data_IF_607577528049
#
_entry.id   IF_607577528049
#
_cell.length_a   1.000
_cell.length_b   1.000
_cell.length_c   1.000
_cell.angle_alpha   90.00
_cell.angle_beta   90.00
_cell.angle_gamma   90.00
#
_symmetry.space_group_name_H-M   'P 1'
#
loop_
_entity.id
_entity.type
_entity.pdbx_description
1 polymer ?
#
# COMPACT_ATOMS: atom_id res chain seq x y z
N UNK A 1 -5.32 -36.16 -8.90
CA UNK A 1 -4.72 -35.15 -7.84
C UNK A 1 -3.29 -35.14 -7.52
N UNK A 2 -2.20 -34.31 -7.58
CA UNK A 2 -0.78 -35.07 -7.21
C UNK A 2 -0.65 -34.99 -5.73
N UNK A 3 -0.54 -35.60 -4.54
CA UNK A 3 -0.99 -35.26 -3.38
C UNK A 3 0.31 -34.59 -2.99
N UNK A 4 1.51 -34.62 -3.02
CA UNK A 4 2.72 -34.22 -2.88
C UNK A 4 2.27 -32.30 -3.23
N UNK A 5 1.74 -32.13 -4.24
CA UNK A 5 0.98 -30.47 -4.76
C UNK A 5 0.31 -30.75 -3.52
N UNK A 6 -0.71 -31.28 -3.37
CA UNK A 6 -1.91 -31.04 -2.39
C UNK A 6 -1.36 -30.15 -1.40
N UNK A 7 -0.37 -31.25 -0.63
CA UNK A 7 -0.05 -31.04 1.06
C UNK A 7 1.28 -29.92 0.87
N UNK A 8 2.13 -29.78 -0.29
CA UNK A 8 2.31 -27.99 -0.47
C UNK A 8 1.47 -27.12 -0.15
N UNK A 9 0.41 -27.10 -1.01
CA UNK A 9 -0.76 -25.51 -0.70
C UNK A 9 -1.10 -25.71 0.63
N UNK A 10 -1.49 -26.89 1.38
CA UNK A 10 -1.63 -27.03 2.38
C UNK A 10 -0.85 -26.57 3.16
N UNK A 11 0.55 -26.62 3.26
CA UNK A 11 1.60 -26.10 3.74
C UNK A 11 1.61 -24.45 3.79
N UNK A 12 1.48 -23.84 2.82
CA UNK A 12 1.51 -22.59 2.04
C UNK A 12 0.43 -21.80 2.82
N UNK A 13 -0.96 -22.42 2.83
CA UNK A 13 -1.87 -21.93 3.25
C UNK A 13 -1.77 -21.86 4.46
N UNK A 14 -1.20 -22.81 5.38
CA UNK A 14 -1.17 -22.35 6.96
C UNK A 14 0.22 -21.43 7.71
N UNK A 15 1.05 -21.50 6.63
CA UNK A 15 2.17 -20.70 6.58
C UNK A 15 1.24 -18.91 6.10
N UNK A 16 0.67 -19.53 5.35
CA UNK A 16 0.18 -17.36 4.96
C UNK A 16 -1.08 -17.40 6.21
N UNK A 17 -1.35 -18.35 6.78
CA UNK A 17 -2.67 -18.15 7.68
C UNK A 17 -1.75 -17.78 9.12
N UNK A 18 -0.51 -18.25 9.54
CA UNK A 18 0.25 -17.86 10.73
C UNK A 18 0.69 -16.40 10.29
N UNK A 19 1.24 -16.26 9.09
CA UNK A 19 1.52 -14.91 8.82
C UNK A 19 0.77 -13.71 8.90
N UNK A 20 -0.36 -14.29 8.36
CA UNK A 20 -1.67 -12.81 8.50
C UNK A 20 -2.00 -13.34 9.96
N UNK A 21 -1.49 -14.02 10.87
CA UNK A 21 -2.32 -13.56 12.37
C UNK A 21 -1.08 -13.39 13.17
N UNK A 22 0.09 -12.80 12.36
CA UNK A 22 0.88 -12.04 13.23
C UNK A 22 0.62 -10.66 13.62
N UNK A 23 1.04 -9.90 15.32
CA UNK A 23 0.04 -8.89 15.35
C UNK A 23 0.41 -7.49 14.87
N UNK A 24 1.26 -7.32 13.89
CA UNK A 24 1.17 -6.41 13.14
C UNK A 24 0.25 -6.20 12.11
N UNK A 25 -0.30 -7.17 11.81
CA UNK A 25 -1.95 -7.29 11.11
C UNK A 25 -2.98 -7.54 11.23
N UNK A 26 -3.18 -8.03 12.65
CA UNK A 26 -3.99 -7.73 13.58
C UNK A 26 -4.51 -6.62 14.08
N UNK A 27 -3.51 -5.41 14.17
CA UNK A 27 -3.56 -4.10 13.99
C UNK A 27 -4.11 -3.40 12.95
N UNK A 28 -3.99 -4.02 11.53
CA UNK A 28 -4.65 -3.77 10.55
C UNK A 28 -6.06 -3.78 9.97
N UNK A 29 -6.76 -4.72 10.97
CA UNK A 29 -8.36 -4.98 10.98
C UNK A 29 -8.10 -6.96 10.74
N UNK A 30 -9.54 -6.86 10.81
CA UNK A 30 -9.78 -8.72 10.46
C UNK A 30 -9.59 -9.20 9.47
N UNK A 31 -8.72 -10.53 9.17
CA UNK A 31 -8.67 -11.45 8.25
C UNK A 31 -9.59 -11.67 7.09
N UNK A 32 -10.78 -11.65 7.27
CA UNK A 32 -11.88 -11.02 6.31
C UNK A 32 -11.52 -9.99 5.60
N UNK A 33 -11.09 -9.02 5.82
CA UNK A 33 -10.78 -7.54 4.88
C UNK A 33 -10.06 -7.70 3.91
N UNK A 34 -8.93 -8.67 4.08
CA UNK A 34 -8.67 -8.86 3.17
C UNK A 34 -8.11 -10.29 1.93
N UNK A 35 -8.15 -9.91 0.62
CA UNK A 35 -8.12 -11.03 -0.11
C UNK A 35 -6.52 -11.61 -0.49
N UNK A 36 -6.26 -12.66 0.65
CA UNK A 36 -4.99 -13.56 0.68
C UNK A 36 -4.85 -13.98 0.10
N UNK A 37 -5.72 -14.69 -1.11
CA UNK A 37 -5.27 -15.35 -2.41
C UNK A 37 -5.03 -14.18 -3.26
N UNK A 38 -5.29 -13.15 -3.57
CA UNK A 38 -4.86 -12.31 -4.58
C UNK A 38 -3.67 -12.01 -3.73
N UNK A 39 -3.27 -11.59 -3.07
CA UNK A 39 -2.28 -10.89 -2.30
C UNK A 39 -1.25 -12.08 -2.08
N UNK A 40 -1.29 -13.37 -1.74
CA UNK A 40 -0.50 -14.85 -2.91
C UNK A 40 -0.04 -14.29 -4.15
N UNK A 41 -0.93 -14.01 -4.55
CA UNK A 41 -0.75 -14.45 -6.36
C UNK A 41 -0.01 -12.88 -6.93
N UNK A 42 -0.56 -11.96 -6.52
CA UNK A 42 0.46 -10.96 -6.24
C UNK A 42 1.88 -11.00 -5.70
N UNK A 43 2.31 -11.22 -4.70
CA UNK A 43 3.33 -11.70 -4.25
C UNK A 43 4.50 -12.67 -5.16
N UNK A 44 3.56 -13.85 -5.70
CA UNK A 44 4.46 -14.87 -6.39
C UNK A 44 4.93 -14.13 -7.52
N UNK A 45 3.96 -13.26 -8.35
CA UNK A 45 4.92 -12.55 -9.28
C UNK A 45 5.51 -11.61 -9.21
N UNK A 46 6.47 -10.90 -8.16
CA UNK A 46 7.71 -10.47 -7.40
C UNK A 46 8.53 -11.39 -8.10
N UNK A 47 9.39 -11.04 -9.70
CA UNK A 47 10.71 -11.73 -9.92
C UNK A 47 11.38 -11.86 -8.32
N UNK A 48 12.12 -13.21 -7.96
CA UNK A 48 12.83 -13.67 -7.59
C UNK A 48 11.83 -14.28 -6.01
N UNK A 49 10.47 -14.37 -6.14
CA UNK A 49 9.91 -15.39 -5.09
C UNK A 49 10.30 -16.46 -4.98
N UNK A 50 10.00 -17.34 -5.85
CA UNK A 50 10.68 -18.64 -6.21
C UNK A 50 12.08 -19.38 -6.30
N UNK A 51 13.36 -18.29 -6.25
CA UNK A 51 14.47 -18.66 -7.08
C UNK A 51 15.59 -18.85 -5.34
N UNK A 52 15.84 -20.14 -5.31
CA UNK A 52 16.46 -20.15 -4.47
C UNK A 52 18.32 -20.96 -5.06
N UNK A 53 18.42 -19.57 -6.44
CA UNK A 53 19.60 -18.89 -6.69
C UNK A 53 20.84 -18.43 -6.03
N UNK A 54 21.63 -19.12 -5.29
CA UNK A 54 22.54 -18.43 -5.27
C UNK A 54 22.80 -17.01 -3.99
N UNK A 55 21.89 -16.79 -2.90
CA UNK A 55 22.29 -16.04 -1.65
C UNK A 55 22.14 -14.44 -1.68
N UNK A 56 20.60 -14.23 -2.08
CA UNK A 56 20.14 -12.74 -1.84
C UNK A 56 18.62 -13.29 -1.59
N UNK A 57 18.38 -13.65 -0.18
CA UNK A 57 17.42 -13.47 0.63
C UNK A 57 16.85 -11.93 0.46
N UNK A 58 17.56 -10.92 -0.11
CA UNK A 58 17.66 -9.45 0.47
C UNK A 58 16.16 -9.04 -0.03
N UNK A 59 16.01 -8.94 -1.62
CA UNK A 59 14.28 -8.74 -2.25
C UNK A 59 13.33 -9.11 -1.42
N UNK A 60 13.32 -10.11 -0.80
CA UNK A 60 12.16 -10.71 -0.25
C UNK A 60 11.66 -10.17 1.28
N UNK A 61 12.83 -10.37 2.42
CA UNK A 61 12.86 -9.33 3.14
C UNK A 61 12.54 -8.43 2.95
N UNK A 62 13.36 -7.92 1.75
CA UNK A 62 12.65 -6.39 1.55
C UNK A 62 11.36 -5.74 1.27
N UNK A 63 10.74 -7.08 0.42
CA UNK A 63 9.36 -6.57 0.19
C UNK A 63 8.93 -6.83 1.18
N UNK A 64 8.85 -7.81 2.73
CA UNK A 64 8.10 -7.97 3.73
C UNK A 64 8.12 -7.01 4.50
N UNK A 65 9.71 -6.53 4.85
CA UNK A 65 9.97 -5.15 5.09
C UNK A 65 9.24 -4.15 4.71
N UNK A 66 8.94 -3.83 3.42
CA UNK A 66 8.30 -2.87 2.84
C UNK A 66 6.55 -2.67 3.21
N UNK A 67 6.59 -4.48 3.48
CA UNK A 67 4.81 -4.39 3.83
C UNK A 67 4.70 -3.84 5.83
N UNK A 68 5.92 -4.04 6.37
CA UNK A 68 5.94 -4.03 7.83
C UNK A 68 6.27 -2.71 8.36
N UNK A 69 7.37 -1.82 7.28
CA UNK A 69 7.79 -0.57 7.78
C UNK A 69 7.19 0.52 7.13
N UNK A 70 7.08 0.71 6.24
CA UNK A 70 6.39 1.57 5.48
C UNK A 70 5.40 2.29 6.46
N UNK A 71 4.43 1.76 6.77
CA UNK A 71 3.44 1.81 8.13
C UNK A 71 3.63 2.32 8.83
N UNK A 72 4.88 2.50 9.58
CA UNK A 72 5.53 2.59 10.65
C UNK A 72 5.92 4.15 10.71
N UNK A 73 6.68 4.07 9.78
CA UNK A 73 7.47 5.82 9.40
C UNK A 73 6.84 7.18 8.48
N UNK A 74 6.17 6.57 7.72
CA UNK A 74 5.46 8.13 7.60
C UNK A 74 4.51 7.88 8.54
N UNK A 75 3.33 7.14 8.46
CA UNK A 75 2.40 7.57 9.53
C UNK A 75 2.74 8.20 10.97
N UNK A 76 4.18 7.68 11.14
CA UNK A 76 4.91 8.27 12.62
C UNK A 76 5.62 9.75 12.12
N UNK A 77 5.78 10.03 11.03
CA UNK A 77 6.03 11.42 10.43
C UNK A 77 5.06 11.87 10.16
N UNK A 78 3.79 11.82 9.49
CA UNK A 78 2.35 12.30 9.67
C UNK A 78 1.93 12.52 10.97
N UNK A 79 2.19 12.04 12.05
CA UNK A 79 1.32 11.74 13.54
C UNK A 79 2.44 13.18 13.79
N UNK A 80 3.52 13.19 14.22
CA UNK A 80 5.08 14.15 14.99
C UNK A 80 4.86 15.38 14.08
N UNK A 81 4.59 15.27 13.09
CA UNK A 81 5.00 16.63 12.57
C UNK A 81 3.90 16.78 11.31
N UNK A 82 2.39 16.82 11.37
CA UNK A 82 1.19 17.35 10.44
C UNK A 82 1.22 18.29 9.53
N UNK A 83 1.70 19.28 10.24
CA UNK A 83 2.32 20.40 9.33
C UNK A 83 2.99 20.67 8.35
N UNK A 84 4.34 19.60 8.54
CA UNK A 84 5.21 19.18 7.19
C UNK A 84 4.58 18.07 6.54
N UNK A 85 4.27 16.99 7.07
CA UNK A 85 3.56 16.00 6.14
C UNK A 85 2.56 15.76 6.13
N UNK A 86 2.09 16.01 4.93
CA UNK A 86 0.36 16.40 4.70
C UNK A 86 0.28 14.75 4.04
N UNK A 87 -0.81 14.63 4.66
CA UNK A 87 -1.56 13.03 4.14
C UNK A 87 -1.93 13.13 2.33
N UNK A 88 -1.96 14.33 2.06
CA UNK A 88 -2.10 14.81 0.58
C UNK A 88 -1.03 14.36 -0.28
N UNK A 89 0.20 14.20 0.09
CA UNK A 89 1.12 13.29 -0.89
C UNK A 89 1.27 12.13 -1.08
N UNK A 90 0.02 11.41 -0.57
CA UNK A 90 0.04 9.93 -1.18
C UNK A 90 -0.86 10.13 -2.53
N UNK A 91 -1.71 11.02 -2.49
CA UNK A 91 -2.61 11.38 -3.74
C UNK A 91 -1.98 11.19 -5.27
N UNK A 92 -1.38 11.80 -5.84
CA UNK A 92 -1.17 11.56 -7.04
C UNK A 92 -0.66 10.48 -7.43
N UNK A 93 -0.03 9.35 -6.71
CA UNK A 93 0.27 7.93 -6.75
C UNK A 93 -0.84 7.28 -6.92
N UNK A 94 -1.30 7.55 -5.55
CA UNK A 94 -2.61 6.91 -5.85
C UNK A 94 -4.31 6.79 -6.75
N UNK A 95 -4.02 8.17 -7.29
CA UNK A 95 -4.83 8.20 -8.28
C UNK A 95 -4.40 8.09 -9.48
N UNK A 96 -2.75 7.57 -9.91
CA UNK A 96 -2.43 7.31 -10.82
C UNK A 96 -2.33 5.87 -10.92
N UNK A 97 -2.42 5.13 -9.92
CA UNK A 97 -2.99 3.51 -9.53
C UNK A 97 -4.46 3.20 -9.77
N UNK A 98 -5.32 4.28 -9.30
CA UNK A 98 -6.36 3.70 -9.27
C UNK A 98 -7.06 3.97 -10.60
N UNK A 99 -6.66 5.45 -11.80
CA UNK A 99 -7.19 5.33 -13.21
C UNK A 99 -6.24 4.56 -13.61
N UNK A 100 -5.16 3.70 -13.35
CA UNK A 100 -4.57 2.57 -14.08
C UNK A 100 -5.65 1.58 -13.97
N UNK A 101 -6.23 1.25 -13.23
CA UNK A 101 -6.97 0.10 -12.48
C UNK A 101 -7.95 -0.04 -13.28
N UNK A 102 -8.32 1.39 -13.20
CA UNK A 102 -10.06 1.56 -13.92
C UNK A 102 -9.67 0.86 -15.44
N UNK A 103 -8.94 2.07 -15.77
CA UNK A 103 -8.34 2.07 -17.61
C UNK A 103 -8.25 0.71 -18.22
N UNK A 104 -7.51 -0.52 -17.06
CA UNK A 104 -6.88 -1.79 -17.37
C UNK A 104 -8.16 -2.51 -17.21
N UNK A 105 -9.14 -2.65 -16.64
CA UNK A 105 -10.62 -2.98 -16.73
C UNK A 105 -11.32 -3.09 -17.40
N UNK A 106 -11.54 -0.84 -18.25
CA UNK A 106 -12.10 -1.28 -19.03
C UNK A 106 -11.92 -1.70 -20.42
N UNK A 107 -10.58 -1.76 -20.41
CA UNK A 107 -9.81 -2.17 -21.54
C UNK A 107 -9.99 -3.50 -22.27
N UNK A 108 -10.45 -4.66 -21.12
CA UNK A 108 -10.83 -5.90 -20.89
C UNK A 108 -12.01 -6.22 -21.91
N UNK A 109 -12.85 -5.38 -21.76
CA UNK A 109 -14.12 -5.50 -22.56
C UNK A 109 -15.50 -4.78 -21.49
N UNK A 110 -16.11 -4.22 -22.74
CA UNK A 110 -17.35 -2.98 -22.34
C UNK A 110 -18.43 -3.08 -21.12
N UNK A 111 -18.37 -2.36 -20.63
CA UNK A 111 -19.06 -2.36 -19.22
C UNK A 111 -20.13 -1.43 -19.11
N UNK A 112 -21.37 -1.96 -18.50
CA UNK A 112 -21.95 -1.43 -17.30
C UNK A 112 -21.50 0.38 -17.07
N UNK A 113 -22.76 0.89 -17.83
CA UNK A 113 -22.07 2.69 -16.91
C UNK A 113 -21.97 2.61 -15.35
N UNK A 114 -23.00 1.73 -14.92
CA UNK A 114 -22.37 1.49 -13.08
C UNK A 114 -21.28 1.18 -12.76
N UNK A 115 -20.47 0.23 -13.56
CA UNK A 115 -19.39 0.13 -13.09
C UNK A 115 -18.35 0.89 -12.54
N UNK A 116 -18.30 2.32 -13.31
CA UNK A 116 -17.38 3.23 -13.23
C UNK A 116 -17.65 3.61 -11.96
N UNK A 117 -19.18 4.38 -11.27
CA UNK A 117 -19.70 4.70 -10.47
C UNK A 117 -19.04 3.88 -9.30
N UNK A 118 -19.81 2.67 -9.40
CA UNK A 118 -19.33 1.64 -8.32
C UNK A 118 -17.91 1.06 -8.26
N UNK A 119 -17.01 1.58 -9.10
CA UNK A 119 -15.40 1.43 -8.58
C UNK A 119 -14.92 2.28 -8.09
N UNK A 120 -15.21 3.66 -8.01
CA UNK A 120 -15.29 4.76 -7.49
C UNK A 120 -15.30 4.86 -6.41
N UNK A 121 -16.29 4.57 -5.70
CA UNK A 121 -17.11 4.30 -4.15
C UNK A 121 -16.31 3.61 -3.72
N UNK A 122 -15.53 2.69 -4.01
CA UNK A 122 -15.04 1.64 -3.17
C UNK A 122 -14.61 2.36 -2.47
N UNK A 123 -14.37 2.18 -0.92
CA UNK A 123 -13.16 2.75 0.13
C UNK A 123 -12.22 2.37 -0.04
N UNK A 124 -11.63 2.19 -0.71
CA UNK A 124 -10.12 1.76 -0.94
C UNK A 124 -9.57 2.83 -1.40
N UNK A 125 -10.32 3.51 -2.32
CA UNK A 125 -10.16 4.70 -3.35
C UNK A 125 -10.09 6.29 -2.69
N UNK A 126 -11.01 5.91 -1.12
CA UNK A 126 -11.10 7.14 -0.41
C UNK A 126 -9.54 7.47 0.17
N UNK A 127 -8.78 8.56 -0.51
CA UNK A 127 -7.98 8.86 0.29
C UNK A 127 -7.99 10.41 1.08
N UNK A 128 -9.00 11.30 0.78
CA UNK A 128 -9.37 12.07 1.23
C UNK A 128 -9.06 12.08 3.33
N UNK A 129 -9.54 10.93 3.21
CA UNK A 129 -10.25 10.81 4.67
C UNK A 129 -8.49 9.50 4.94
N UNK A 130 -8.08 9.64 3.93
CA UNK A 130 -7.25 8.23 4.55
C UNK A 130 -7.78 7.08 5.23
N UNK A 131 -8.82 6.42 4.08
CA UNK A 131 -9.26 5.04 4.62
C UNK A 131 -8.30 4.00 5.00
N UNK A 132 -8.77 2.97 5.91
CA UNK A 132 -7.84 2.07 6.36
C UNK A 132 -7.48 1.34 5.40
N UNK A 133 -8.45 1.30 4.06
CA UNK A 133 -8.42 0.13 2.47
C UNK A 133 -7.82 0.73 1.99
N UNK A 134 -7.66 2.40 1.68
CA UNK A 134 -6.24 3.00 1.16
C UNK A 134 -5.04 2.91 1.43
N UNK A 135 -5.12 2.69 2.87
CA UNK A 135 -3.86 2.26 3.20
C UNK A 135 -3.20 1.13 3.37
N UNK A 136 -3.83 -0.04 3.45
CA UNK A 136 -3.41 -1.17 2.28
C UNK A 136 -3.32 -1.46 1.49
N UNK A 137 -3.37 -0.94 0.20
CA UNK A 137 -2.81 -0.75 -0.82
C UNK A 137 -1.91 -0.21 -0.86
N UNK A 138 -1.67 0.47 -0.19
CA UNK A 138 0.11 1.39 0.01
C UNK A 138 0.92 0.17 0.36
N UNK A 139 0.19 -0.66 1.24
CA UNK A 139 0.98 -2.10 1.73
C UNK A 139 1.03 -3.29 1.42
N UNK A 140 0.25 -3.50 0.28
CA UNK A 140 -0.08 -4.27 -0.96
C UNK A 140 -0.67 -5.56 -0.87
N UNK A 141 -1.54 -4.75 0.20
CA UNK A 141 -2.92 -5.76 1.07
C UNK A 141 -3.61 -5.39 0.16
N UNK A 142 -4.54 -6.52 -0.38
CA UNK A 142 -5.42 -6.11 -1.26
C UNK A 142 -6.67 -6.30 -0.77
N UNK A 143 -7.67 -5.41 -0.60
CA UNK A 143 -8.94 -5.46 0.12
C UNK A 143 -9.80 -6.05 -0.42
N UNK A 144 -10.98 -7.04 0.32
CA UNK A 144 -11.26 -7.55 0.05
C UNK A 144 -12.81 -6.94 -0.80
N UNK A 145 -13.03 -6.22 -0.17
CA UNK A 145 -14.34 -5.24 -0.88
C UNK A 145 -13.84 -4.72 -2.51
N UNK A 146 -12.47 -4.39 -2.80
CA UNK A 146 -12.52 -4.68 -3.98
C UNK A 146 -12.27 -5.76 -4.88
N UNK A 147 -11.81 -6.60 -4.71
CA UNK A 147 -11.99 -7.61 -5.32
C UNK A 147 -13.18 -8.66 -5.47
N UNK A 148 -14.36 -8.48 -4.22
CA UNK A 148 -15.84 -8.73 -4.17
C UNK A 148 -16.45 -8.16 -5.24
N UNK A 149 -15.67 -6.51 -5.42
CA UNK A 149 -16.68 -5.99 -6.58
C UNK A 149 -16.43 -6.34 -8.01
N UNK A 150 -14.92 -6.06 -8.21
CA UNK A 150 -14.52 -6.73 -9.50
C UNK A 150 -15.15 -8.49 -9.63
N UNK A 151 -14.89 -9.41 -9.05
CA UNK A 151 -15.87 -11.02 -9.45
C UNK A 151 -16.92 -10.61 -10.04
N UNK A 152 -17.76 -9.58 -9.85
CA UNK A 152 -18.70 -9.58 -10.59
C UNK A 152 -19.40 -9.50 -11.84
N UNK A 153 -17.76 -8.74 -12.44
CA UNK A 153 -17.12 -9.03 -13.82
C UNK A 153 -16.39 -9.53 -14.31
N UNK A 154 -15.58 -9.90 -14.06
CA UNK A 154 -14.08 -10.54 -13.98
C UNK A 154 -14.02 -12.18 -13.07
N UNK A 155 -13.41 -13.00 -14.20
CA UNK A 155 -12.96 -13.92 -13.11
C UNK A 155 -11.43 -13.59 -12.51
N UNK A 156 -11.93 -14.25 -11.17
CA UNK A 156 -10.31 -14.03 -10.18
C UNK A 156 -8.90 -14.26 -10.85
N UNK A 157 -8.77 -15.05 -11.90
CA UNK A 157 -8.08 -15.35 -12.74
C UNK A 157 -7.58 -13.67 -13.39
N UNK A 158 -8.31 -13.56 -13.66
CA UNK A 158 -8.27 -12.07 -14.53
C UNK A 158 -7.78 -10.89 -14.04
N UNK A 159 -8.20 -10.26 -13.08
CA UNK A 159 -8.69 -9.62 -11.89
C UNK A 159 -7.26 -9.87 -11.22
N UNK A 160 -6.34 -11.07 -10.72
CA UNK A 160 -5.35 -10.87 -10.49
C UNK A 160 -4.00 -10.16 -11.07
N UNK A 161 -4.54 -11.24 -12.35
CA UNK A 161 -3.07 -10.80 -13.55
C UNK A 161 -3.48 -9.55 -14.20
N UNK A 162 -4.39 -8.51 -14.06
CA UNK A 162 -4.34 -7.36 -13.97
C UNK A 162 -4.32 -6.38 -13.19
N UNK A 163 -4.30 -7.04 -11.79
CA UNK A 163 -4.23 -5.59 -10.68
C UNK A 163 -2.42 -6.05 -10.31
N UNK A 164 -2.20 -7.24 -10.20
CA UNK A 164 -0.73 -7.33 -9.98
C UNK A 164 -0.06 -6.51 -10.21
N UNK A 165 0.76 -6.62 -11.54
CA UNK A 165 1.81 -5.63 -11.91
C UNK A 165 1.36 -3.66 -11.71
N UNK A 166 0.31 -3.19 -11.93
CA UNK A 166 -0.50 -2.49 -11.16
C UNK A 166 0.41 -1.69 -9.97
N UNK A 167 0.13 -2.90 -9.02
CA UNK A 167 0.10 -3.11 -7.47
C UNK A 167 1.24 -2.96 -7.50
N UNK A 168 2.40 -3.87 -8.21
CA UNK A 168 3.68 -3.77 -7.86
C UNK A 168 4.49 -2.50 -8.44
N UNK A 169 4.35 -1.93 -9.56
CA UNK A 169 4.54 -0.74 -9.86
C UNK A 169 4.35 0.87 -9.14
N UNK A 170 2.54 0.72 -8.45
CA UNK A 170 2.26 1.36 -7.46
C UNK A 170 3.80 1.44 -6.16
N UNK A 171 3.60 0.26 -5.38
CA UNK A 171 4.61 0.07 -4.47
C UNK A 171 5.89 0.24 -4.66
N UNK A 172 6.52 0.09 -5.86
CA UNK A 172 8.02 0.28 -6.11
C UNK A 172 7.96 1.72 -6.67
N UNK A 173 6.83 2.69 -6.80
CA UNK A 173 6.98 4.07 -7.46
C UNK A 173 6.83 4.63 -5.81
N UNK A 174 6.07 4.17 -4.72
CA UNK A 174 5.83 4.74 -3.27
C UNK A 174 7.12 4.72 -2.58
N UNK A 175 7.42 3.25 -3.13
CA UNK A 175 9.14 3.34 -2.39
C UNK A 175 10.34 3.84 -2.97
N UNK A 176 10.48 3.35 -4.63
CA UNK A 176 11.53 4.26 -4.98
C UNK A 176 11.85 5.99 -5.17
N UNK A 177 10.85 6.33 -5.06
CA UNK A 177 10.27 7.89 -4.64
C UNK A 177 10.77 8.09 -3.85
N UNK A 178 9.92 7.49 -2.48
CA UNK A 178 10.29 7.94 -1.32
C UNK A 178 11.06 7.34 -0.20
N UNK A 179 11.50 5.94 -0.43
CA UNK A 179 12.13 5.07 0.76
C UNK A 179 13.52 4.31 0.63
N UNK A 180 13.74 3.87 -0.47
CA UNK A 180 14.81 3.37 -0.98
C UNK A 180 15.97 4.18 -0.66
N UNK A 181 16.38 5.44 -0.51
CA UNK A 181 17.31 6.18 -0.18
C UNK A 181 16.59 6.78 1.24
N UNK A 182 17.23 6.67 2.49
CA UNK A 182 16.97 7.57 3.73
C UNK A 182 18.50 8.53 3.56
N UNK A 183 18.90 9.30 2.48
CA UNK A 183 19.60 10.07 2.99
C UNK A 183 19.70 11.34 1.53
N UNK A 184 19.66 10.58 0.14
CA UNK A 184 19.32 11.50 -1.20
C UNK A 184 18.20 12.25 -1.84
N UNK A 185 17.72 11.22 -1.80
CA UNK A 185 16.43 11.29 -2.79
C UNK A 185 14.63 11.54 -1.79
N UNK A 186 14.94 10.95 -0.40
CA UNK A 186 13.88 11.11 0.49
C UNK A 186 14.30 12.89 0.78
N UNK A 187 15.59 12.97 1.14
CA UNK A 187 16.15 14.65 1.11
C UNK A 187 15.39 15.40 -0.13
N UNK A 188 15.70 15.38 -1.52
CA UNK A 188 15.77 15.56 -2.48
C UNK A 188 13.66 15.28 -2.87
N UNK A 189 12.89 14.71 -2.46
CA UNK A 189 11.53 14.59 -2.43
C UNK A 189 11.13 15.80 -1.15
N UNK A 190 11.63 15.89 -0.15
CA UNK A 190 11.70 16.81 0.99
C UNK A 190 11.46 17.89 0.43
N UNK A 191 12.85 18.43 -0.32
CA UNK A 191 13.24 19.58 -0.70
C UNK A 191 12.27 20.23 -2.22
N UNK A 192 11.37 19.10 -2.69
CA UNK A 192 10.73 19.15 -3.47
C UNK A 192 9.37 19.47 -2.91
N UNK A 193 9.00 19.15 -2.02
CA UNK A 193 8.09 19.84 -1.33
C UNK A 193 7.81 20.84 -0.51
N UNK A 194 9.30 21.79 -0.70
CA UNK A 194 9.64 22.82 0.47
C UNK A 194 9.97 22.68 1.40
N UNK A 195 10.34 21.35 2.34
CA UNK A 195 10.79 20.77 3.78
C UNK A 195 12.60 20.58 3.50
N UNK A 196 12.85 21.86 4.31
CA UNK A 196 13.83 21.85 4.65
C UNK A 196 14.10 21.12 6.18
N UNK A 197 15.91 21.05 6.50
CA UNK A 197 16.08 20.91 8.03
C UNK A 197 15.64 21.66 8.78
N UNK A 198 15.42 23.04 8.28
CA UNK A 198 14.84 23.90 9.43
C UNK A 198 13.33 24.26 9.55
N UNK A 199 12.79 23.46 9.00
CA UNK A 199 11.20 23.89 9.44
C UNK A 199 11.13 22.07 9.69
N UNK A 200 12.05 21.20 10.09
CA UNK A 200 11.53 20.02 11.16
C UNK A 200 12.41 20.57 12.45
N UNK A 201 12.90 21.55 12.73
CA UNK A 201 14.01 21.98 13.86
C UNK A 201 12.56 22.89 14.89
N UNK A 202 11.80 23.52 13.88
CA UNK A 202 11.01 24.39 14.24
C UNK A 202 9.56 23.48 14.94
N UNK A 203 9.01 23.12 16.24
CA UNK A 203 8.33 22.56 16.88
C UNK A 203 7.07 23.54 17.11
N UNK A 204 5.74 23.09 17.59
CA UNK A 204 4.83 24.13 17.71
C UNK A 204 5.40 25.00 18.97
N UNK A 205 5.45 26.20 18.12
CA UNK A 205 5.77 27.21 19.33
C UNK A 205 4.44 27.67 19.47
N UNK A 206 4.11 27.52 20.92
CA UNK A 206 2.86 27.83 21.38
C UNK A 206 3.06 28.85 21.78
N UNK A 207 3.14 30.32 20.90
CA UNK A 207 3.27 31.77 20.58
C UNK A 207 1.61 32.12 21.15
N UNK A 208 1.58 31.82 22.83
CA UNK A 208 0.40 32.65 23.14
C UNK A 208 1.15 33.88 23.30
N UNK A 209 0.61 34.99 22.41
CA UNK A 209 0.76 36.28 22.47
C UNK A 209 0.16 36.97 23.71
N UNK A 210 1.39 37.64 24.19
CA UNK A 210 0.89 39.18 25.53
C UNK A 210 -0.36 38.57 26.18
N UNK A 211 -0.14 38.88 27.61
CA UNK A 211 -0.07 39.96 28.33
C UNK A 211 0.24 40.39 30.00
N UNK A 212 1.68 40.63 29.93
CA UNK A 212 2.21 41.16 30.94
C UNK A 212 1.74 42.47 31.57
N UNK A 213 1.06 42.64 32.58
CA UNK A 213 0.63 44.08 33.45
C UNK A 213 1.87 43.95 34.04
N UNK A 214 2.51 45.33 33.82
CA UNK A 214 3.18 46.23 34.50
C UNK A 214 2.62 48.02 34.82
N UNK A 215 2.18 48.09 35.88
CA UNK A 215 2.71 49.36 37.28
C UNK A 215 2.39 50.75 35.71
#
# INVERSE_FOLDING_TARGET
MNIHHFLHSIANARALLSFCSMACFTALGFPALFDWAGIHFCLSQIKGFTSHKNGRPEFWIFYIKLLLDMLLTLTTLQQRKPHLYSPDWLCPQFIKFRDFCLFSFLSLKTLDPSFNTGFFTLDCWDYEILSPSCLWLTRGLLPAHLTTFLKQYFPLSVIYKTISPLLNDFQVELYGEIWLCQNVLFHAWEESQDISAASKLRGLSSNSLSTTSSS
#
